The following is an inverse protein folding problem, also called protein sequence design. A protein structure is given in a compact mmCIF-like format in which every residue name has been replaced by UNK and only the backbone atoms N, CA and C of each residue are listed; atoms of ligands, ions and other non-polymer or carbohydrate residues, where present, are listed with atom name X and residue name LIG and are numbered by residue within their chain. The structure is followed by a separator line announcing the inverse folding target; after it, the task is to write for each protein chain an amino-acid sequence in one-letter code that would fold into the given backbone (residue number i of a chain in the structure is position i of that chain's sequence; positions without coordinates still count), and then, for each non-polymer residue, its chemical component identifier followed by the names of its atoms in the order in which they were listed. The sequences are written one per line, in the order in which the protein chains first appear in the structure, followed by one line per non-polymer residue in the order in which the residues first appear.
data_IF_818762475374
#
_entry.id   IF_818762475374
#
_cell.length_a   1.000
_cell.length_b   1.000
_cell.length_c   1.000
_cell.angle_alpha   90.00
_cell.angle_beta   90.00
_cell.angle_gamma   90.00
#
_symmetry.space_group_name_H-M   'P 1'
#
loop_
_entity.id
_entity.type
_entity.pdbx_description
1 polymer ?
#
# COMPACT_ATOMS: atom_id res chain seq x y z
N UNK A 1 -19.53 -0.76 -3.27
CA UNK A 1 -19.66 -1.76 -1.80
C UNK A 1 -18.27 -1.85 -1.26
N UNK A 2 -17.51 -0.83 -0.36
CA UNK A 2 -16.56 -0.84 0.22
C UNK A 2 -15.88 -2.29 0.38
N UNK A 3 -14.71 -2.87 0.21
CA UNK A 3 -14.04 -4.23 0.27
C UNK A 3 -12.89 -3.65 1.39
N UNK A 4 -13.33 -5.10 1.90
CA UNK A 4 -12.01 -5.47 3.45
C UNK A 4 -10.75 -5.80 2.76
N UNK A 5 -9.54 -5.49 3.16
CA UNK A 5 -7.99 -5.95 2.30
C UNK A 5 -8.19 -7.21 3.01
N UNK A 6 -8.72 -8.07 4.09
CA UNK A 6 -9.28 -9.03 4.30
C UNK A 6 -10.17 -10.41 2.64
N UNK A 7 -11.15 -9.14 1.87
CA UNK A 7 -11.78 -10.09 1.45
C UNK A 7 -11.66 -9.75 0.39
N UNK A 8 -10.40 -9.43 -0.37
CA UNK A 8 -9.69 -8.50 -1.41
C UNK A 8 -9.90 -10.23 -2.52
N UNK A 9 -10.10 -10.41 -2.95
CA UNK A 9 -9.71 -11.98 -3.85
C UNK A 9 -8.28 -11.48 -5.02
N UNK A 10 -7.38 -11.34 -4.60
CA UNK A 10 -5.94 -11.52 -5.49
C UNK A 10 -6.00 -11.79 -6.53
N UNK A 11 -5.33 -11.83 -7.76
CA UNK A 11 -5.31 -12.60 -8.79
C UNK A 11 -4.24 -13.57 -8.56
N UNK A 12 -4.33 -14.94 -8.71
CA UNK A 12 -3.43 -15.79 -8.69
C UNK A 12 -2.78 -15.64 -10.43
N UNK A 13 -3.18 -15.00 -10.75
CA UNK A 13 -2.72 -14.27 -12.77
C UNK A 13 -1.20 -14.33 -12.03
N UNK A 14 -0.25 -15.42 -12.79
CA UNK A 14 1.30 -15.13 -12.70
C UNK A 14 1.50 -14.42 -13.50
N UNK A 15 1.57 -12.92 -13.00
CA UNK A 15 2.72 -11.82 -13.06
C UNK A 15 3.48 -12.48 -13.37
N UNK A 16 4.21 -13.77 -12.99
CA UNK A 16 5.38 -14.39 -13.13
C UNK A 16 7.06 -13.84 -13.08
N UNK A 17 7.58 -13.56 -12.00
CA UNK A 17 9.16 -13.73 -12.15
C UNK A 17 9.35 -12.34 -12.53
N UNK A 18 8.85 -11.27 -12.53
CA UNK A 18 8.95 -9.91 -13.00
C UNK A 18 8.29 -9.17 -12.13
N UNK A 19 9.56 -8.64 -11.23
CA UNK A 19 9.30 -7.65 -9.89
C UNK A 19 9.14 -6.11 -9.90
N UNK A 20 9.38 -5.43 -9.18
CA UNK A 20 8.66 -5.91 -7.65
C UNK A 20 6.93 -5.57 -7.05
N UNK A 21 6.53 -6.98 -6.20
CA UNK A 21 5.43 -6.86 -5.44
C UNK A 21 5.10 -5.76 -4.40
N UNK A 22 4.05 -5.63 -4.47
CA UNK A 22 4.05 -4.66 -3.18
C UNK A 22 2.89 -5.50 -2.01
N UNK A 23 4.25 -5.59 -0.78
CA UNK A 23 3.61 -6.22 0.39
C UNK A 23 2.41 -5.29 0.89
N UNK A 24 1.45 -5.67 1.85
CA UNK A 24 0.72 -4.91 2.52
C UNK A 24 0.79 -5.68 4.08
N UNK A 25 1.34 -5.18 4.90
CA UNK A 25 1.34 -5.78 6.13
C UNK A 25 0.25 -5.20 7.15
N UNK A 26 -0.26 -5.63 7.47
CA UNK A 26 -1.58 -4.88 8.05
C UNK A 26 -1.96 -5.99 9.66
N UNK A 27 -1.42 -6.21 10.74
CA UNK A 27 -1.61 -6.76 11.77
C UNK A 27 -3.25 -5.97 12.80
N UNK A 28 -3.89 -6.63 12.74
CA UNK A 28 -5.24 -6.34 13.87
C UNK A 28 -5.61 -7.24 14.37
N UNK A 29 -5.32 -7.43 15.80
CA UNK A 29 -5.91 -8.54 16.96
C UNK A 29 -7.58 -8.41 16.05
N UNK A 30 -8.05 -9.65 16.85
CA UNK A 30 -9.27 -10.00 16.55
C UNK A 30 -10.24 -8.92 17.07
N UNK A 31 -10.09 -7.95 17.29
CA UNK A 31 -10.74 -6.44 17.84
C UNK A 31 -10.38 -4.94 16.70
N UNK A 32 -9.56 -5.62 15.37
CA UNK A 32 -8.48 -4.34 15.16
C UNK A 32 -9.42 -3.43 13.89
N UNK A 33 -8.85 -2.48 13.64
CA UNK A 33 -9.08 -0.94 12.68
C UNK A 33 -9.66 -1.99 11.00
N UNK A 34 -10.83 -1.90 10.67
CA UNK A 34 -10.79 -2.46 9.34
C UNK A 34 -10.59 -1.36 8.36
N UNK A 35 -9.09 -1.24 7.64
CA UNK A 35 -8.62 -0.48 6.69
C UNK A 35 -10.30 -1.09 5.25
N UNK A 36 -10.74 0.48 4.91
CA UNK A 36 -11.23 0.09 3.92
C UNK A 36 -10.72 0.30 2.29
N UNK A 37 -10.84 -0.36 1.60
CA UNK A 37 -10.27 0.06 0.31
C UNK A 37 -11.26 0.02 -0.69
N UNK A 38 -12.15 0.90 -0.82
CA UNK A 38 -13.29 1.19 -1.85
C UNK A 38 -12.77 0.38 -3.03
N UNK A 39 -11.80 0.63 -3.56
CA UNK A 39 -11.25 0.21 -5.01
C UNK A 39 -10.43 -0.92 -5.48
N UNK A 40 -10.38 -1.37 -3.84
CA UNK A 40 -9.56 -2.83 -3.56
C UNK A 40 -9.78 -4.01 -5.28
N UNK A 41 -10.46 -3.55 -5.93
CA UNK A 41 -10.37 -4.32 -7.10
C UNK A 41 -9.81 -4.60 -8.24
N UNK A 42 -9.09 -3.03 -8.47
CA UNK A 42 -8.12 -2.53 -9.28
C UNK A 42 -6.58 -2.52 -8.28
N UNK A 43 -6.21 -3.23 -6.91
CA UNK A 43 -5.62 -3.78 -5.99
C UNK A 43 -4.93 -4.86 -6.37
N UNK A 44 -5.23 -5.63 -7.82
CA UNK A 44 -4.67 -7.01 -7.87
C UNK A 44 -3.81 -7.45 -7.47
N UNK A 45 -2.47 -6.55 -7.66
CA UNK A 45 -0.77 -6.77 -7.35
C UNK A 45 -0.76 -6.50 -5.79
N UNK A 46 -1.48 -6.86 -4.71
CA UNK A 46 -1.42 -6.56 -3.41
C UNK A 46 -0.69 -7.29 -2.79
N UNK A 47 -0.21 -8.15 -2.11
CA UNK A 47 -0.08 -9.06 -1.18
C UNK A 47 -0.45 -9.07 0.22
N UNK A 48 -0.95 -9.10 0.85
CA UNK A 48 -1.65 -8.72 2.46
C UNK A 48 -0.99 -9.78 3.51
N UNK A 49 -0.64 -9.69 4.06
CA UNK A 49 0.10 -10.36 5.64
C UNK A 49 -0.83 -9.57 6.66
N UNK A 50 -0.78 -10.76 7.36
CA UNK A 50 -1.97 -10.38 8.95
C UNK A 50 -0.72 -10.66 10.03
N UNK A 51 0.47 -10.76 9.75
CA UNK A 51 1.36 -10.96 10.59
C UNK A 51 3.02 -11.13 10.26
N UNK A 52 3.60 -10.39 10.88
CA UNK A 52 5.12 -9.63 10.99
C UNK A 52 6.15 -11.10 10.57
N UNK A 53 5.60 -12.50 11.41
CA UNK A 53 6.39 -13.46 10.82
C UNK A 53 5.97 -14.01 9.23
N UNK A 54 4.22 -14.18 8.66
CA UNK A 54 4.54 -14.46 7.73
C UNK A 54 5.11 -13.77 6.71
N UNK A 55 4.82 -12.55 6.87
CA UNK A 55 5.04 -11.12 5.96
C UNK A 55 7.23 -11.38 5.82
N UNK A 56 7.62 -11.82 7.36
CA UNK A 56 9.29 -12.06 7.11
C UNK A 56 9.48 -13.05 6.28
N UNK A 57 9.05 -14.08 6.77
CA UNK A 57 9.72 -15.41 5.62
C UNK A 57 9.19 -15.66 4.67
N UNK A 58 8.61 -14.89 4.30
CA UNK A 58 7.62 -14.39 2.61
C UNK A 58 8.61 -13.71 1.92
N UNK A 59 9.32 -12.90 2.63
CA UNK A 59 10.12 -11.90 1.83
C UNK A 59 12.04 -12.85 2.00
N UNK A 60 11.84 -13.36 2.67
CA UNK A 60 12.83 -14.23 3.14
C UNK A 60 13.09 -15.14 2.29
N UNK A 61 11.87 -16.13 1.65
CA UNK A 61 11.72 -17.19 0.96
C UNK A 61 12.26 -16.49 -0.68
N UNK A 62 11.58 -15.38 -0.80
CA UNK A 62 12.19 -14.48 -2.29
C UNK A 62 13.43 -13.20 -1.87
N UNK A 63 14.38 -13.94 -1.94
CA UNK A 63 15.76 -13.14 -1.40
C UNK A 63 16.07 -12.16 -2.79
N UNK A 64 15.42 -12.73 -3.88
CA UNK A 64 16.13 -12.25 -5.39
C UNK A 64 15.16 -11.07 -5.67
N UNK A 65 13.74 -11.38 -5.03
CA UNK A 65 12.77 -10.01 -5.45
C UNK A 65 13.00 -8.60 -4.53
N UNK A 66 13.03 -7.90 -5.23
CA UNK A 66 12.64 -6.45 -4.46
C UNK A 66 11.07 -6.65 -4.27
N UNK A 67 10.48 -5.92 -3.59
CA UNK A 67 9.54 -5.59 -2.60
C UNK A 67 9.44 -4.55 -1.97
N UNK A 68 8.01 -3.80 -2.45
CA UNK A 68 7.52 -2.53 -1.51
C UNK A 68 6.73 -2.88 -0.72
N UNK A 69 7.33 -2.50 0.83
CA UNK A 69 6.26 -2.69 2.29
C UNK A 69 5.20 -1.80 2.62
N UNK A 70 4.32 -1.93 2.24
CA UNK A 70 3.32 -0.88 3.22
C UNK A 70 3.51 -1.41 4.56
N UNK A 71 3.38 -0.73 5.46
CA UNK A 71 3.31 -1.56 6.62
C UNK A 71 2.76 -0.44 7.63
N UNK A 72 1.73 -1.08 8.40
CA UNK A 72 0.77 -0.23 9.75
C UNK A 72 1.93 -0.10 10.51
N UNK A 73 1.99 1.57 11.24
CA UNK A 73 3.10 1.98 12.12
C UNK A 73 3.01 0.90 13.10
N UNK A 74 1.93 0.02 13.55
CA UNK A 74 2.57 -0.57 14.81
C UNK A 74 3.35 -1.95 14.83
N UNK A 75 3.02 -2.58 13.48
CA UNK A 75 3.78 -3.48 12.81
C UNK A 75 4.96 -2.82 12.64
N UNK A 76 5.09 -2.11 12.16
CA UNK A 76 6.64 -1.13 11.65
C UNK A 76 7.47 -1.23 12.89
N UNK A 77 6.77 -0.41 14.29
CA UNK A 77 7.23 -0.37 15.60
C UNK A 77 7.78 -1.66 16.28
N UNK A 78 6.75 -2.72 16.15
CA UNK A 78 7.09 -4.42 16.69
C UNK A 78 8.15 -4.81 15.87
N UNK A 79 7.85 -4.55 14.42
CA UNK A 79 9.24 -5.55 13.61
C UNK A 79 10.74 -4.71 14.43
N UNK A 80 10.70 -3.32 14.09
CA UNK A 80 11.77 -2.86 14.71
C UNK A 80 12.17 -2.82 16.53
N UNK A 81 11.31 -3.38 17.33
CA UNK A 81 11.63 -3.19 18.87
C UNK A 81 11.82 -4.69 18.73
N UNK A 82 11.67 -5.42 17.94
CA UNK A 82 11.78 -7.28 17.91
C UNK A 82 13.70 -7.45 17.42
N UNK A 83 14.48 -6.08 17.23
CA UNK A 83 15.52 -5.58 16.54
C UNK A 83 15.90 -6.92 15.55
N UNK A 84 14.62 -7.07 14.53
CA UNK A 84 14.91 -7.30 13.08
C UNK A 84 15.37 -6.41 11.98
N UNK A 85 16.45 -7.22 11.56
CA UNK A 85 17.19 -6.97 10.68
C UNK A 85 16.17 -6.28 9.45
N UNK A 86 16.38 -5.17 8.74
CA UNK A 86 15.62 -5.19 7.62
C UNK A 86 16.34 -5.80 6.00
N UNK A 87 15.43 -6.88 6.07
CA UNK A 87 15.87 -7.64 4.57
C UNK A 87 16.48 -6.57 3.22
N UNK A 88 17.41 -7.07 2.52
CA UNK A 88 18.19 -6.32 1.75
C UNK A 88 16.95 -5.99 0.35
N UNK A 89 16.32 -6.90 0.47
CA UNK A 89 15.51 -7.20 -0.77
C UNK A 89 14.09 -5.99 -0.32
N UNK A 90 13.97 -5.25 0.51
CA UNK A 90 12.83 -4.44 0.72
C UNK A 90 13.40 -2.96 0.25
N UNK A 91 12.86 -2.73 -0.97
CA UNK A 91 13.28 -1.48 -1.78
C UNK A 91 13.09 -0.01 -1.59
N UNK A 92 11.46 -0.03 -0.61
CA UNK A 92 10.94 0.72 -0.23
C UNK A 92 9.73 0.20 0.89
N UNK A 93 10.01 0.75 2.11
CA UNK A 93 9.05 1.02 3.22
C UNK A 93 8.19 2.39 3.49
N UNK A 94 6.31 1.90 3.18
CA UNK A 94 5.76 3.03 3.25
C UNK A 94 5.57 2.90 4.50
N UNK A 95 5.19 3.50 5.36
CA UNK A 95 4.47 3.29 6.74
C UNK A 95 3.16 4.54 6.93
N UNK A 96 1.88 3.32 7.30
CA UNK A 96 0.84 4.29 7.40
C UNK A 96 -0.03 3.90 8.67
N UNK A 97 -0.86 4.29 8.53
CA UNK A 97 -1.72 4.42 10.63
C UNK A 97 -1.13 5.80 10.82
N UNK A 98 -0.40 6.11 10.91
CA UNK A 98 0.15 7.61 11.64
C UNK A 98 -0.67 8.55 11.91
N UNK A 99 -0.92 9.04 13.15
CA UNK A 99 -1.88 9.92 13.10
C UNK A 99 -1.07 11.39 12.45
N UNK A 100 -2.01 12.44 12.06
CA UNK A 100 -1.75 13.53 11.38
C UNK A 100 -0.28 14.32 12.30
N UNK A 101 -0.71 14.45 13.59
CA UNK A 101 -0.47 15.03 14.48
C UNK A 101 0.81 14.16 15.09
N UNK A 102 1.27 13.29 15.03
CA UNK A 102 2.69 12.42 15.54
C UNK A 102 3.56 11.93 14.09
N UNK A 103 3.08 12.74 12.89
CA UNK A 103 3.41 12.00 11.66
C UNK A 103 5.09 12.89 11.50
N UNK A 104 5.17 14.00 12.02
CA UNK A 104 6.62 14.34 12.39
C UNK A 104 7.41 13.58 13.45
N UNK A 105 7.32 13.80 14.74
CA UNK A 105 7.87 12.38 16.00
C UNK A 105 8.45 11.48 15.05
N UNK A 106 7.33 10.28 14.67
CA UNK A 106 7.44 9.32 13.82
C UNK A 106 7.99 9.17 12.75
N UNK A 107 8.29 10.36 11.98
CA UNK A 107 9.39 9.55 10.92
C UNK A 107 10.45 10.60 11.75
N UNK A 108 11.19 11.51 12.97
CA UNK A 108 12.29 11.63 13.11
C UNK A 108 12.16 9.86 13.66
N UNK A 109 12.07 9.53 14.73
CA UNK A 109 11.58 8.01 15.01
C UNK A 109 12.51 7.05 13.70
N UNK A 110 11.61 6.72 12.62
CA UNK A 110 11.86 6.19 11.76
C UNK A 110 13.22 6.08 11.01
N UNK A 111 13.61 7.56 10.89
CA UNK A 111 14.92 7.62 10.76
C UNK A 111 16.74 7.20 11.23
N UNK A 112 16.22 6.54 12.74
CA UNK A 112 17.04 5.84 12.99
C UNK A 112 17.69 4.69 12.84
N UNK A 113 16.06 3.49 12.35
CA UNK A 113 16.52 2.25 11.91
C UNK A 113 16.44 1.94 10.80
N UNK A 114 16.07 3.10 9.29
CA UNK A 114 16.28 2.55 8.32
C UNK A 114 16.55 4.17 6.95
N UNK A 115 17.35 3.62 5.85
CA UNK A 115 17.42 4.92 4.98
C UNK A 115 16.40 4.88 4.10
N UNK A 116 15.99 3.10 3.58
CA UNK A 116 15.20 2.57 2.96
C UNK A 116 13.65 3.01 3.12
N UNK A 117 13.06 3.62 4.47
CA UNK A 117 11.86 4.37 4.91
C UNK A 117 11.41 5.55 3.96
N UNK A 118 10.81 5.75 2.66
CA UNK A 118 10.79 6.73 2.13
C UNK A 118 9.90 7.47 2.53
N UNK A 119 8.58 7.02 2.79
CA UNK A 119 7.25 7.90 2.92
C UNK A 119 6.37 7.12 4.40
N UNK A 120 5.66 8.44 5.32
CA UNK A 120 5.23 8.08 6.42
C UNK A 120 3.90 8.71 6.25
N UNK A 121 2.33 8.07 6.27
CA UNK A 121 1.29 8.44 5.96
C UNK A 121 0.41 7.98 6.54
N UNK A 122 -1.08 8.99 6.79
CA UNK A 122 -1.79 8.54 7.62
C UNK A 122 -3.00 7.90 6.91
N UNK A 123 -3.69 7.29 7.54
CA UNK A 123 -4.63 5.90 6.70
C UNK A 123 -5.52 6.14 5.90
N UNK A 124 -6.04 7.24 5.83
CA UNK A 124 -7.08 8.23 5.39
C UNK A 124 -6.51 8.36 3.62
N UNK A 125 -4.73 8.10 3.15
CA UNK A 125 -3.82 8.17 2.06
C UNK A 125 -3.89 7.61 1.63
N UNK A 126 -3.99 5.79 2.42
CA UNK A 126 -3.59 4.76 2.11
C UNK A 126 -4.20 4.06 0.55
N UNK A 127 -4.88 4.30 0.54
CA UNK A 127 -5.96 3.67 -0.86
C UNK A 127 -5.29 4.49 -2.26
N UNK A 128 -4.95 5.74 -2.11
CA UNK A 128 -4.38 7.03 -3.02
C UNK A 128 -2.88 5.99 -3.06
N UNK A 129 -2.33 6.16 -1.76
CA UNK A 129 -0.51 6.07 -2.37
C UNK A 129 -0.86 4.36 -2.45
N UNK A 130 -1.68 3.74 -2.63
CA UNK A 130 -1.76 2.15 -2.83
C UNK A 130 -2.21 2.42 -4.81
N UNK A 131 -2.66 3.01 -4.81
CA UNK A 131 -3.52 3.44 -6.42
C UNK A 131 -2.23 4.07 -6.76
N UNK A 132 -0.97 5.18 -6.29
CA UNK A 132 -0.55 5.86 -7.06
C UNK A 132 1.21 5.16 -7.75
N UNK A 133 1.04 4.03 -6.21
CA UNK A 133 2.34 3.55 -6.55
C UNK A 133 2.21 2.23 -7.16
N UNK A 134 0.96 1.51 -7.52
CA UNK A 134 1.16 0.26 -8.12
C UNK A 134 0.76 0.96 -9.96
N UNK A 135 0.64 2.58 -10.27
CA UNK A 135 0.25 2.51 -11.52
C UNK A 135 1.71 3.03 -11.74
N UNK A 136 2.87 2.93 -11.23
CA UNK A 136 4.28 3.93 -11.25
C UNK A 136 4.76 2.38 -11.42
N UNK A 137 4.41 1.93 -10.63
CA UNK A 137 5.26 -0.25 -10.92
C UNK A 137 4.84 -0.62 -12.28
N UNK A 138 3.55 -0.25 -12.68
CA UNK A 138 3.27 -0.95 -13.76
C UNK A 138 3.84 -0.22 -15.41
N UNK A 139 3.58 1.17 -14.98
CA UNK A 139 4.37 2.36 -15.83
C UNK A 139 5.97 1.46 -16.14
N UNK A 140 6.59 1.44 -14.76
CA UNK A 140 7.78 1.16 -15.16
C UNK A 140 8.29 -0.45 -15.38
N UNK A 141 7.39 -1.05 -14.97
CA UNK A 141 7.11 -2.45 -15.65
C UNK A 141 7.22 -2.57 -17.77
N UNK A 142 6.28 -2.01 -17.60
CA UNK A 142 5.65 -1.98 -19.21
C UNK A 142 6.46 -1.54 -20.05
N UNK A 143 7.41 -1.32 -20.18
CA UNK A 143 8.94 -0.77 -21.12
C UNK A 143 9.65 -1.91 -21.08
N UNK A 144 9.55 -2.62 -19.72
CA UNK A 144 10.40 -3.89 -19.85
C UNK A 144 10.04 -5.32 -20.39
N UNK A 145 8.68 -5.25 -20.32
CA UNK A 145 8.64 -6.39 -21.05
C UNK A 145 8.51 -6.65 -22.56
N UNK A 146 8.41 -7.53 -23.25
CA UNK A 146 8.27 -8.33 -24.48
C UNK A 146 7.00 -9.14 -24.84
N UNK A 147 6.41 -9.63 -24.27
CA UNK A 147 5.41 -10.65 -24.37
C UNK A 147 4.30 -9.31 -24.81
N UNK A 148 3.42 -9.41 -26.21
CA UNK A 148 2.46 -8.87 -26.55
C UNK A 148 1.03 -8.87 -25.52
N UNK A 149 0.92 -10.40 -25.02
CA UNK A 149 -0.48 -10.25 -23.77
C UNK A 149 -0.60 -9.87 -22.29
N UNK A 150 0.95 -10.38 -22.19
CA UNK A 150 1.19 -9.97 -20.38
C UNK A 150 1.01 -8.26 -21.30
N UNK A 151 1.99 -7.38 -21.51
CA UNK A 151 1.81 -5.97 -21.92
C UNK A 151 0.26 -5.55 -21.96
N UNK A 152 -0.66 -6.40 -22.70
CA UNK A 152 -2.32 -5.51 -23.12
C UNK A 152 -2.71 -5.87 -21.25
N UNK A 153 -2.16 -7.14 -21.03
CA UNK A 153 -3.04 -7.23 -19.73
C UNK A 153 -2.50 -6.00 -18.23
N UNK A 154 -1.40 -5.70 -18.43
CA UNK A 154 -0.63 -4.42 -17.69
C UNK A 154 -1.34 -2.65 -18.27
N UNK A 155 -1.43 -3.09 -19.34
CA UNK A 155 -1.92 -2.04 -20.20
C UNK A 155 -3.82 -1.70 -19.21
N UNK A 156 -4.25 -2.94 -19.19
CA UNK A 156 -5.65 -3.30 -18.76
C UNK A 156 -6.00 -3.07 -17.39
N UNK A 157 -4.76 -3.48 -16.69
CA UNK A 157 -4.91 -2.98 -14.68
C UNK A 157 -4.52 -1.58 -15.09
N UNK A 158 -3.28 -0.93 -15.41
CA UNK A 158 -3.15 1.02 -15.74
C UNK A 158 -4.36 1.11 -15.53
N UNK A 159 -5.33 0.69 -16.38
CA UNK A 159 -6.44 1.64 -17.26
C UNK A 159 -7.48 1.39 -15.52
N UNK A 160 -7.38 0.35 -14.73
CA UNK A 160 -8.10 -0.12 -13.86
C UNK A 160 -7.73 0.86 -12.54
N UNK A 161 -6.59 1.05 -12.69
CA UNK A 161 -6.27 2.20 -11.64
C UNK A 161 -6.41 3.41 -11.90
N UNK A 162 -6.09 3.91 -13.15
CA UNK A 162 -6.53 5.17 -13.60
C UNK A 162 -7.86 5.70 -12.89
N UNK A 163 -8.81 4.68 -13.31
CA UNK A 163 -10.47 4.80 -13.30
C UNK A 163 -10.67 4.58 -11.68
N UNK A 164 -9.46 3.80 -10.70
CA UNK A 164 -9.82 3.86 -9.22
C UNK A 164 -9.27 5.40 -8.32
N UNK A 165 -8.11 5.78 -9.36
CA UNK A 165 -8.26 7.12 -9.00
C UNK A 165 -9.01 7.85 -8.94
N UNK A 166 -8.88 8.62 -10.21
CA UNK A 166 -10.93 9.20 -10.83
C UNK A 166 -11.31 9.17 -9.10
N UNK A 167 -12.09 7.93 -9.02
CA UNK A 167 -12.97 7.56 -8.07
C UNK A 167 -12.58 8.09 -7.18
N UNK A 168 -11.16 8.08 -6.67
CA UNK A 168 -10.98 8.23 -5.23
C UNK A 168 -10.66 9.97 -5.63
N UNK A 169 -10.21 10.60 -6.02
CA UNK A 169 -10.25 11.99 -6.00
C UNK A 169 -12.03 12.99 -6.09
N UNK A 170 -12.68 12.06 -6.85
CA UNK A 170 -13.74 12.57 -6.73
C UNK A 170 -14.80 11.93 -5.30
N UNK A 171 -14.50 11.52 -4.34
CA UNK A 171 -14.97 10.82 -3.45
C UNK A 171 -14.43 12.17 -2.01
N UNK A 172 -12.49 12.26 -2.27
CA UNK A 172 -12.10 13.22 -2.11
C UNK A 172 -13.21 14.91 -2.36
N UNK A 173 -13.10 15.26 -3.32
CA UNK A 173 -14.00 16.35 -3.09
C UNK A 173 -15.34 16.46 -3.07
N UNK A 174 -16.18 15.64 -2.96
CA UNK A 174 -17.06 15.26 -2.32
C UNK A 174 -17.14 15.63 -0.68
N UNK A 175 -16.26 14.86 0.07
CA UNK A 175 -16.16 15.38 1.51
C UNK A 175 -15.58 16.91 1.44
N UNK A 176 -14.84 17.24 0.83
CA UNK A 176 -14.67 18.54 0.90
C UNK A 176 -15.41 20.04 1.04
N UNK A 177 -16.56 19.21 -0.26
CA UNK A 177 -17.74 20.18 -0.37
C UNK A 177 -18.64 20.09 0.56
N UNK A 178 -18.85 19.12 1.24
CA UNK A 178 -19.77 18.66 2.45
C UNK A 178 -19.72 19.54 3.75
N UNK A 179 -18.16 19.45 4.31
CA UNK A 179 -17.26 19.89 5.28
C UNK A 179 -17.05 21.69 4.52
N UNK A 180 -17.42 22.25 3.81
CA UNK A 180 -17.73 23.72 3.27
C UNK A 180 -19.24 23.78 3.78
N UNK A 181 -19.91 23.15 3.12
CA UNK A 181 -21.34 23.30 3.63
C UNK A 181 -21.73 23.73 4.36
N UNK A 182 -21.29 22.84 5.56
CA UNK A 182 -21.85 22.70 7.01
C UNK A 182 -21.03 23.47 7.76
N UNK A 183 -19.82 24.40 7.06
CA UNK A 183 -19.30 25.18 7.93
C UNK A 183 -19.74 26.80 8.03
N UNK A 184 -20.68 26.41 6.21
CA UNK A 184 -20.92 28.14 6.29
C UNK A 184 -22.82 28.30 6.81
N UNK A 185 -23.58 26.44 7.55
CA UNK A 185 -24.47 26.13 7.43
C UNK A 185 -24.69 26.58 9.07
N UNK A 186 -23.28 26.73 9.64
CA UNK A 186 -22.82 26.92 11.40
C UNK A 186 -22.63 28.30 11.93
N UNK A 187 -23.19 29.01 10.44
CA UNK A 187 -22.42 30.95 10.88
C UNK A 187 -23.86 31.52 11.14
#
# INVERSE_FOLDING_TARGET
MAKHIHHIKFSEVPYLDCQPWIIILHQLDESGTIIRLPTADALTFLRPFNDIIHCQNHIKSHERNPFALFGHEDNIRTWFYNNNIIPDNLEDIIVFGVDKKDLRSFKQWLRRYSRNIQTVLPTDQLERELIMFGMRHIENVLDDFQDPNTKNLLKQDLQKLHAALDDCLMRINQILDNEIAMSVEAK
#
